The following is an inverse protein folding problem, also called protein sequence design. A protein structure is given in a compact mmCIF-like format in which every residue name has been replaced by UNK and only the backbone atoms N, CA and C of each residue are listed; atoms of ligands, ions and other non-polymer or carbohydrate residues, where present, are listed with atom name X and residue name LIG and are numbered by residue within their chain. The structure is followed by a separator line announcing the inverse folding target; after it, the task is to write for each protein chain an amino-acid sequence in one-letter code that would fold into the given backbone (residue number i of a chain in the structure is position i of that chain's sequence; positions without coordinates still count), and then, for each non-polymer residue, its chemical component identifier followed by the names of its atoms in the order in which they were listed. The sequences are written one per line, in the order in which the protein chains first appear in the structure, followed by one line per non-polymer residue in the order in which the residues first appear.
data_IF_429138423507
#
_entry.id   IF_429138423507
#
_cell.length_a   1.000
_cell.length_b   1.000
_cell.length_c   1.000
_cell.angle_alpha   90.00
_cell.angle_beta   90.00
_cell.angle_gamma   90.00
#
_symmetry.space_group_name_H-M   'P 1'
#
loop_
_entity.id
_entity.type
_entity.pdbx_description
1 polymer ?
#
# COMPACT_ATOMS: atom_id res chain seq x y z
N UNK A 1 12.88 -26.76 2.09
CA UNK A 1 12.86 -26.59 3.12
C UNK A 1 12.31 -27.70 3.78
N UNK A 2 13.38 -28.33 4.82
CA UNK A 2 12.15 -29.36 5.73
C UNK A 2 11.20 -29.01 6.32
N UNK A 3 9.95 -28.90 5.79
CA UNK A 3 8.81 -28.09 6.31
C UNK A 3 8.36 -29.17 7.62
N UNK A 4 8.63 -28.69 9.01
CA UNK A 4 8.26 -29.31 9.85
C UNK A 4 6.84 -30.17 9.60
N UNK A 5 6.01 -31.15 10.37
CA UNK A 5 4.24 -31.79 10.20
C UNK A 5 3.62 -31.11 10.95
N UNK A 6 3.76 -30.26 11.70
CA UNK A 6 3.18 -28.90 12.56
C UNK A 6 2.46 -27.66 12.09
N UNK A 7 3.18 -27.37 10.57
CA UNK A 7 3.48 -25.88 9.97
C UNK A 7 2.26 -26.20 9.21
N UNK A 8 1.74 -26.96 8.31
CA UNK A 8 0.76 -27.33 7.45
C UNK A 8 -0.83 -26.96 8.34
N UNK A 9 -0.34 -27.95 9.79
CA UNK A 9 -1.84 -27.46 10.78
C UNK A 9 -2.24 -26.08 11.03
N UNK A 10 -1.03 -25.70 11.60
CA UNK A 10 -1.04 -24.36 12.18
C UNK A 10 -1.35 -23.19 11.40
N UNK A 11 -0.54 -23.45 9.80
CA UNK A 11 -1.02 -22.42 8.77
C UNK A 11 -2.92 -22.88 8.25
N UNK A 12 -3.27 -23.48 8.52
CA UNK A 12 -4.08 -24.23 7.61
C UNK A 12 -5.83 -23.66 9.54
N UNK A 13 -5.30 -23.29 10.36
CA UNK A 13 -5.71 -23.06 11.80
C UNK A 13 -5.97 -21.56 11.33
N UNK A 14 -5.08 -20.97 11.51
CA UNK A 14 -4.93 -19.63 11.44
C UNK A 14 -5.37 -18.93 10.03
N UNK A 15 -5.33 -19.18 9.42
CA UNK A 15 -5.99 -18.67 8.05
C UNK A 15 -7.19 -19.07 7.35
N UNK A 16 -7.95 -20.01 8.64
CA UNK A 16 -9.55 -19.86 8.36
C UNK A 16 -10.13 -19.65 9.80
N UNK A 17 -9.42 -19.37 10.34
CA UNK A 17 -9.83 -18.77 11.93
C UNK A 17 -11.02 -17.93 11.65
N UNK A 18 -12.15 -17.85 12.55
CA UNK A 18 -13.11 -17.40 12.06
C UNK A 18 -12.79 -15.82 12.28
N UNK A 19 -12.20 -15.42 12.88
CA UNK A 19 -12.19 -13.91 13.00
C UNK A 19 -12.04 -12.80 12.24
N UNK A 20 -10.96 -13.65 11.39
CA UNK A 20 -10.47 -13.10 10.16
C UNK A 20 -10.66 -13.92 8.86
N UNK A 21 -11.92 -14.77 8.93
CA UNK A 21 -12.66 -15.47 7.88
C UNK A 21 -12.75 -14.30 6.60
N UNK A 22 -12.98 -13.49 6.70
CA UNK A 22 -13.41 -12.56 5.98
C UNK A 22 -12.62 -11.81 5.38
N UNK A 23 -11.27 -11.97 5.95
CA UNK A 23 -9.87 -10.67 4.91
C UNK A 23 -10.01 -11.62 3.93
N UNK A 24 -9.27 -10.74 2.79
CA UNK A 24 -8.33 -11.39 1.58
C UNK A 24 -6.97 -11.77 1.79
N UNK A 25 -6.80 -12.79 1.32
CA UNK A 25 -5.39 -13.55 1.36
C UNK A 25 -4.20 -12.56 2.29
N UNK A 26 -4.40 -11.58 1.47
CA UNK A 26 -3.07 -10.48 1.61
C UNK A 26 -3.00 -9.97 3.19
N UNK A 27 -4.48 -9.75 3.91
CA UNK A 27 -4.42 -9.55 5.10
C UNK A 27 -4.35 -10.32 5.67
N UNK A 28 -5.15 -11.20 5.53
CA UNK A 28 -4.66 -12.82 6.72
C UNK A 28 -3.29 -13.33 6.61
N UNK A 29 -2.45 -12.48 5.82
CA UNK A 29 -1.09 -13.11 6.25
C UNK A 29 -0.72 -11.85 7.17
N UNK A 30 -0.96 -10.67 6.55
CA UNK A 30 -0.59 -9.54 7.64
C UNK A 30 -0.83 -10.06 9.14
N UNK A 31 -2.25 -10.28 8.92
CA UNK A 31 -2.24 -10.72 11.20
C UNK A 31 -1.92 -11.95 11.31
N UNK A 32 -1.78 -13.03 10.42
CA UNK A 32 -1.13 -13.92 10.90
C UNK A 32 0.40 -13.93 11.15
N UNK A 33 0.95 -13.02 10.69
CA UNK A 33 2.81 -12.44 10.86
C UNK A 33 2.76 -11.64 11.72
N UNK A 34 2.16 -10.85 12.09
CA UNK A 34 1.50 -10.19 13.56
C UNK A 34 1.34 -11.02 14.96
N UNK A 35 0.31 -12.01 14.79
CA UNK A 35 -0.53 -12.86 15.76
C UNK A 35 1.30 -13.84 16.35
N UNK A 36 2.24 -14.39 15.11
CA UNK A 36 3.27 -14.99 15.23
C UNK A 36 4.35 -14.25 16.14
N UNK A 37 4.47 -12.76 15.66
CA UNK A 37 5.61 -11.88 16.19
C UNK A 37 5.26 -11.76 17.99
N UNK A 38 3.72 -11.51 17.73
CA UNK A 38 3.30 -11.12 19.44
C UNK A 38 3.33 -11.97 20.44
N UNK A 39 2.84 -13.16 19.51
CA UNK A 39 2.62 -14.04 20.82
C UNK A 39 3.68 -15.60 20.86
N UNK A 40 5.20 -15.13 20.35
CA UNK A 40 5.70 -16.23 20.02
C UNK A 40 6.16 -16.53 21.08
N UNK A 41 6.29 -16.15 22.51
CA UNK A 41 6.93 -16.97 23.83
C UNK A 41 5.89 -18.05 24.35
N UNK A 42 4.43 -17.06 24.11
CA UNK A 42 3.25 -18.33 24.45
C UNK A 42 2.88 -19.11 23.66
N UNK A 43 3.19 -19.31 22.32
CA UNK A 43 3.33 -20.10 21.65
C UNK A 43 4.41 -21.52 21.47
N UNK A 44 5.54 -20.70 22.11
CA UNK A 44 6.89 -21.90 22.30
C UNK A 44 6.38 -22.44 23.35
N UNK A 45 5.32 -22.51 24.58
CA UNK A 45 4.93 -22.91 25.83
C UNK A 45 4.22 -24.27 25.43
N UNK A 46 3.52 -23.93 24.56
CA UNK A 46 2.56 -24.98 24.15
C UNK A 46 2.67 -25.89 22.82
N UNK A 47 4.31 -25.42 22.23
CA UNK A 47 4.73 -26.23 21.03
C UNK A 47 6.04 -26.64 21.90
N UNK A 48 5.93 -27.74 22.70
CA UNK A 48 7.25 -28.43 23.45
C UNK A 48 8.70 -28.52 22.09
N UNK A 49 9.11 -27.16 21.99
CA UNK A 49 11.02 -27.50 21.86
C UNK A 49 10.79 -26.31 21.43
N UNK A 50 12.10 -26.01 20.35
CA UNK A 50 12.94 -25.09 20.09
C UNK A 50 12.12 -23.64 19.31
N UNK A 51 10.74 -23.02 19.22
CA UNK A 51 9.96 -22.66 18.40
C UNK A 51 10.09 -21.59 18.26
N UNK A 52 11.47 -20.68 19.05
CA UNK A 52 12.09 -19.79 18.37
C UNK A 52 13.05 -19.62 17.65
N UNK A 53 13.42 -20.79 17.41
CA UNK A 53 14.03 -20.67 15.94
C UNK A 53 13.66 -21.61 14.76
N UNK A 54 12.35 -22.16 15.48
CA UNK A 54 11.39 -22.51 13.86
C UNK A 54 10.87 -21.27 13.56
N UNK A 55 10.70 -19.90 14.13
CA UNK A 55 9.71 -18.90 13.81
C UNK A 55 10.09 -18.40 12.53
N UNK A 56 11.03 -18.24 12.09
CA UNK A 56 11.58 -18.17 10.78
C UNK A 56 11.63 -18.57 9.55
N UNK A 57 11.02 -20.11 9.67
CA UNK A 57 10.49 -20.66 8.75
C UNK A 57 9.32 -21.03 8.66
N UNK A 58 8.73 -20.81 9.98
CA UNK A 58 7.05 -20.87 9.59
C UNK A 58 6.86 -19.60 9.17
N UNK A 59 7.34 -18.08 9.29
CA UNK A 59 7.10 -17.14 8.95
C UNK A 59 7.22 -17.25 7.17
N UNK A 60 8.22 -17.95 7.04
CA UNK A 60 8.78 -18.04 4.95
C UNK A 60 7.52 -18.93 4.37
N UNK A 61 7.32 -20.31 5.65
CA UNK A 61 6.29 -21.21 5.41
C UNK A 61 4.68 -20.29 4.63
N UNK A 62 4.57 -19.45 5.84
CA UNK A 62 2.73 -18.70 5.49
C UNK A 62 3.10 -17.75 4.30
N UNK A 63 3.98 -17.07 4.16
CA UNK A 63 4.64 -16.18 2.72
C UNK A 63 4.36 -17.47 1.48
N UNK A 64 5.01 -18.18 2.04
CA UNK A 64 5.19 -18.89 0.33
C UNK A 64 3.95 -19.88 0.27
N UNK A 65 3.33 -19.90 1.04
CA UNK A 65 1.45 -20.62 0.92
C UNK A 65 0.46 -19.25 0.23
N UNK A 66 0.77 -18.01 1.28
CA UNK A 66 -0.14 -16.98 0.56
C UNK A 66 0.51 -16.59 -0.57
N UNK A 67 1.24 -16.49 -1.26
CA UNK A 67 2.33 -16.09 -2.47
C UNK A 67 1.38 -16.98 -3.94
N UNK A 68 1.33 -18.41 -3.40
CA UNK A 68 0.19 -19.29 -4.56
C UNK A 68 -0.89 -18.51 -4.54
N UNK A 69 -1.51 -18.10 -3.50
CA UNK A 69 -2.92 -17.54 -3.20
C UNK A 69 -2.93 -16.13 -4.29
N UNK A 70 -2.46 -15.09 -4.14
CA UNK A 70 -2.07 -13.83 -4.26
C UNK A 70 -1.59 -13.26 -5.58
N UNK A 71 0.03 -14.53 -5.70
CA UNK A 71 0.27 -14.21 -7.00
C UNK A 71 -0.69 -13.56 -8.11
N UNK A 72 -1.02 -15.06 -8.71
CA UNK A 72 -2.38 -14.41 -9.55
C UNK A 72 -3.29 -13.00 -9.92
N UNK A 73 -3.25 -12.62 -8.52
CA UNK A 73 -4.71 -11.37 -8.16
C UNK A 73 -3.66 -10.71 -8.18
N UNK A 74 -2.36 -10.77 -7.62
CA UNK A 74 -1.64 -9.20 -8.19
C UNK A 74 -1.32 -8.73 -9.24
N UNK A 75 -0.85 -10.03 -9.96
CA UNK A 75 -0.65 -10.08 -11.66
C UNK A 75 -2.10 -9.57 -12.24
N UNK A 76 -3.12 -9.79 -12.39
CA UNK A 76 -4.26 -9.87 -12.93
C UNK A 76 -4.48 -8.58 -12.40
N UNK A 77 -4.25 -7.81 -11.38
CA UNK A 77 -4.50 -6.21 -11.05
C UNK A 77 -3.68 -5.31 -11.33
N UNK A 78 -2.50 -5.42 -12.03
CA UNK A 78 -1.36 -5.18 -12.72
C UNK A 78 -1.65 -4.97 -14.32
N UNK A 79 -1.91 -6.17 -14.76
CA UNK A 79 -2.86 -6.30 -15.96
C UNK A 79 -4.05 -5.26 -16.54
N UNK A 80 -4.50 -4.92 -15.30
CA UNK A 80 -5.99 -4.27 -15.55
C UNK A 80 -5.47 -2.99 -15.44
N UNK A 81 -4.52 -2.43 -14.99
CA UNK A 81 -3.93 -0.77 -15.36
C UNK A 81 -3.97 -0.55 -16.92
N UNK A 82 -4.41 0.17 -17.46
CA UNK A 82 -3.98 0.87 -18.60
C UNK A 82 -2.63 1.43 -18.79
N UNK A 83 -1.78 0.75 -18.99
CA UNK A 83 -0.66 1.81 -19.34
C UNK A 83 -0.60 2.44 -20.34
N UNK A 84 -0.90 2.26 -21.63
CA UNK A 84 -1.19 2.80 -23.00
C UNK A 84 -1.54 4.59 -22.58
N UNK A 85 -2.61 5.01 -21.62
CA UNK A 85 -3.20 6.31 -21.52
C UNK A 85 -2.62 6.82 -20.65
N UNK A 86 -1.53 6.36 -19.76
CA UNK A 86 -0.80 6.92 -18.68
C UNK A 86 0.80 7.21 -19.50
N UNK A 87 1.15 6.28 -20.27
CA UNK A 87 2.32 6.57 -21.10
C UNK A 87 3.52 8.10 -21.45
N UNK A 88 2.51 8.67 -22.11
CA UNK A 88 2.83 10.18 -21.72
C UNK A 88 2.89 10.94 -20.75
N UNK A 89 2.69 10.34 -19.52
CA UNK A 89 3.04 11.15 -18.44
C UNK A 89 4.41 11.23 -18.12
N UNK A 90 5.08 9.53 -18.02
CA UNK A 90 6.50 9.35 -17.40
C UNK A 90 7.38 9.86 -18.89
N UNK A 91 8.50 10.06 -18.53
CA UNK A 91 9.59 10.46 -19.84
C UNK A 91 10.53 9.57 -19.64
N UNK A 92 10.84 8.74 -18.98
CA UNK A 92 11.54 7.31 -18.67
C UNK A 92 10.29 6.04 -19.20
N UNK A 93 11.24 4.89 -19.76
CA UNK A 93 10.18 4.04 -20.33
C UNK A 93 9.95 3.22 -18.76
N UNK A 94 8.83 3.78 -18.44
CA UNK A 94 7.61 2.35 -17.56
C UNK A 94 7.04 1.52 -18.50
N UNK A 95 7.11 0.36 -17.98
CA UNK A 95 6.41 -0.88 -18.47
C UNK A 95 6.00 -1.63 -17.50
N UNK A 96 4.49 -2.03 -17.90
CA UNK A 96 4.03 -3.67 -17.05
C UNK A 96 5.05 -4.35 -16.13
N UNK A 97 6.09 -4.51 -17.06
CA UNK A 97 7.02 -5.63 -16.82
C UNK A 97 8.03 -4.71 -15.21
N UNK A 98 7.80 -3.57 -15.52
CA UNK A 98 9.13 -3.32 -14.11
C UNK A 98 7.82 -3.03 -12.82
N UNK A 99 6.29 -3.39 -12.96
CA UNK A 99 6.05 -3.30 -11.71
C UNK A 99 5.52 -4.97 -11.40
N UNK A 100 6.18 -5.77 -12.55
CA UNK A 100 5.82 -7.45 -12.30
C UNK A 100 7.44 -7.70 -10.97
N UNK A 101 8.23 -6.87 -12.22
CA UNK A 101 9.54 -7.47 -10.94
C UNK A 101 9.43 -6.64 -9.92
N UNK A 102 8.86 -4.91 -10.16
CA UNK A 102 8.77 -4.86 -8.16
C UNK A 102 8.01 -5.91 -7.38
N UNK A 103 7.32 -6.17 -8.03
CA UNK A 103 6.22 -7.41 -7.28
C UNK A 103 6.77 -8.37 -7.25
N UNK A 104 7.79 -9.31 -7.61
CA UNK A 104 8.59 -9.85 -7.44
C UNK A 104 9.71 -9.95 -6.36
N UNK A 105 10.49 -8.96 -6.53
CA UNK A 105 11.53 -8.13 -5.43
C UNK A 105 10.31 -8.32 -4.02
N UNK A 106 9.21 -7.55 -3.84
CA UNK A 106 8.49 -7.90 -2.73
C UNK A 106 8.80 -8.95 -2.16
N UNK A 107 8.42 -10.06 -3.17
CA UNK A 107 7.81 -10.95 -2.71
C UNK A 107 8.86 -11.83 -1.60
N UNK A 108 9.98 -12.02 -2.13
CA UNK A 108 11.46 -12.29 -1.40
C UNK A 108 11.78 -11.52 0.15
N UNK A 109 11.42 -10.26 0.08
CA UNK A 109 11.67 -9.10 1.18
C UNK A 109 10.61 -8.44 1.93
N UNK A 110 10.66 -9.31 3.01
CA UNK A 110 9.62 -8.80 4.16
C UNK A 110 9.61 -7.99 4.71
N UNK A 111 10.14 -6.82 4.72
CA UNK A 111 9.62 -5.65 5.21
C UNK A 111 9.26 -4.23 4.21
N UNK A 112 9.20 -5.12 2.62
CA UNK A 112 9.02 -4.35 1.96
C UNK A 112 7.32 -4.59 1.57
N UNK A 113 7.18 -6.24 1.84
CA UNK A 113 6.07 -7.16 1.55
C UNK A 113 4.57 -6.67 2.05
N UNK A 114 4.52 -6.04 3.08
CA UNK A 114 3.62 -5.34 3.63
C UNK A 114 3.25 -3.96 3.43
N UNK A 115 3.77 -3.05 2.87
CA UNK A 115 4.02 -1.54 2.11
C UNK A 115 3.33 -1.52 0.98
N UNK A 116 3.90 -2.61 0.01
CA UNK A 116 3.46 -3.21 -1.48
C UNK A 116 1.75 -3.45 -1.35
N UNK A 117 1.77 -4.59 -0.33
CA UNK A 117 0.41 -5.38 -0.38
C UNK A 117 -0.93 -4.71 0.23
N UNK A 118 -0.64 -3.38 1.17
CA UNK A 118 -1.36 -2.55 1.66
C UNK A 118 -1.70 -1.73 0.37
N UNK A 119 -0.66 -0.82 -0.19
CA UNK A 119 -1.28 -0.06 -1.60
C UNK A 119 -1.82 -0.67 -2.73
N UNK A 120 -1.53 -2.17 -2.79
CA UNK A 120 -2.22 -3.09 -4.09
C UNK A 120 -3.52 -3.21 -3.03
N UNK A 121 -4.07 -3.60 -2.17
CA UNK A 121 -5.05 -3.48 -1.58
C UNK A 121 -6.19 -2.43 -1.57
N UNK A 122 -5.86 -0.90 -1.80
CA UNK A 122 -6.33 -0.10 -1.85
C UNK A 122 -6.82 0.03 -3.53
N UNK A 123 -5.50 -0.54 -4.35
CA UNK A 123 -6.13 -0.34 -5.45
C UNK A 123 -7.16 -1.53 -5.77
N UNK A 124 -7.48 -2.75 -5.31
CA UNK A 124 -8.23 -3.99 -5.66
C UNK A 124 -9.38 -3.66 -5.38
N UNK A 125 -9.50 -3.08 -4.44
CA UNK A 125 -10.92 -3.04 -3.50
C UNK A 125 -11.69 -1.57 -4.32
N UNK A 126 -11.39 -1.13 -4.92
CA UNK A 126 -11.46 -0.30 -6.53
C UNK A 126 -11.87 1.32 -5.94
N UNK A 127 -11.56 1.33 -4.67
CA UNK A 127 -11.82 2.96 -3.94
C UNK A 127 -11.41 4.21 -4.87
N UNK A 128 -10.28 3.89 -5.10
CA UNK A 128 -9.41 4.92 -6.16
C UNK A 128 -10.40 4.92 -7.19
N UNK A 129 -10.66 4.07 -7.68
CA UNK A 129 -11.53 4.34 -9.10
C UNK A 129 -13.15 5.31 -8.89
N UNK A 130 -13.36 4.58 -7.61
CA UNK A 130 -14.73 5.08 -7.15
C UNK A 130 -14.60 6.92 -6.60
N UNK A 131 -13.87 6.82 -6.14
CA UNK A 131 -13.38 8.22 -5.90
C UNK A 131 -13.30 9.06 -7.05
N UNK A 132 -12.10 8.71 -7.45
CA UNK A 132 -11.87 9.84 -8.98
C UNK A 132 -12.97 9.64 -9.74
N UNK A 133 -13.74 8.94 -10.07
CA UNK A 133 -15.16 8.90 -10.83
C UNK A 133 -16.00 10.12 -10.10
N UNK A 134 -16.34 10.23 -8.92
CA UNK A 134 -16.99 11.11 -8.14
C UNK A 134 -16.33 13.07 -8.32
N UNK A 135 -15.47 12.77 -8.26
CA UNK A 135 -14.74 14.02 -8.26
C UNK A 135 -14.99 14.80 -10.03
N UNK A 136 -15.20 13.95 -10.98
CA UNK A 136 -14.91 14.09 -12.19
C UNK A 136 -16.66 14.50 -12.68
N UNK A 137 -17.48 13.61 -11.76
CA UNK A 137 -18.68 14.01 -11.61
C UNK A 137 -19.26 15.42 -11.20
N UNK A 138 -18.71 15.58 -10.02
CA UNK A 138 -18.83 17.14 -9.44
C UNK A 138 -18.57 18.34 -10.96
N UNK A 139 -19.31 19.09 -11.07
CA UNK A 139 -19.05 20.40 -12.24
C UNK A 139 -17.89 21.48 -11.87
N UNK A 140 -17.46 21.65 -10.50
CA UNK A 140 -16.56 21.95 -10.23
C UNK A 140 -16.16 21.99 -8.95
N UNK A 141 -15.12 20.55 -9.28
CA UNK A 141 -14.36 20.21 -8.48
C UNK A 141 -13.09 20.62 -8.02
N UNK A 142 -12.76 21.05 -7.13
CA UNK A 142 -11.39 21.67 -6.66
C UNK A 142 -10.12 21.02 -6.52
N UNK A 143 -10.14 19.91 -6.68
CA UNK A 143 -8.86 18.60 -6.77
C UNK A 143 -9.14 18.59 -7.79
N UNK A 144 -9.78 18.10 -9.11
CA UNK A 144 -9.64 18.30 -10.55
C UNK A 144 -9.13 19.47 -10.95
N UNK A 145 -9.20 20.74 -10.85
CA UNK A 145 -9.18 21.87 -11.32
C UNK A 145 -7.89 22.03 -11.00
N UNK A 146 -7.11 21.61 -9.60
CA UNK A 146 -5.87 21.31 -9.09
C UNK A 146 -5.01 21.13 -9.84
N UNK A 147 -5.15 19.52 -10.46
CA UNK A 147 -4.46 18.18 -10.92
C UNK A 147 -4.74 19.21 -12.51
N UNK A 148 -5.41 19.51 -13.18
CA UNK A 148 -5.05 19.97 -14.43
C UNK A 148 -4.20 21.70 -14.58
N UNK A 149 -4.31 22.16 -13.45
CA UNK A 149 -3.72 23.31 -12.96
C UNK A 149 -2.37 22.98 -12.89
N UNK A 150 -2.02 22.08 -12.51
CA UNK A 150 -0.46 21.46 -12.58
C UNK A 150 0.14 20.83 -13.78
N UNK A 151 -0.97 20.32 -14.11
CA UNK A 151 -0.44 19.02 -15.50
C UNK A 151 -1.78 18.90 -16.28
N UNK A 152 -1.83 19.85 -17.21
CA UNK A 152 -2.89 19.33 -18.51
C UNK A 152 -2.95 18.30 -19.37
N UNK A 153 -1.91 17.33 -19.49
CA UNK A 153 -2.33 15.61 -19.48
C UNK A 153 -3.08 14.66 -19.20
N UNK A 154 -3.69 15.36 -17.40
CA UNK A 154 -4.44 14.66 -16.27
C UNK A 154 -5.76 15.19 -16.58
N UNK A 155 -6.46 15.23 -17.97
CA UNK A 155 -7.46 15.82 -18.55
C UNK A 155 -9.03 14.67 -18.13
N UNK A 156 -8.62 13.49 -17.88
CA UNK A 156 -9.55 12.50 -17.76
C UNK A 156 -9.70 11.32 -16.48
N UNK A 157 -10.71 11.37 -16.36
CA UNK A 157 -11.09 10.38 -14.85
C UNK A 157 -9.82 8.91 -14.46
N UNK A 158 -9.81 8.29 -16.26
CA UNK A 158 -9.31 7.07 -16.64
C UNK A 158 -7.74 7.40 -16.36
N UNK A 159 -7.03 8.70 -17.34
CA UNK A 159 -5.94 8.61 -16.85
C UNK A 159 -5.55 8.97 -15.82
N UNK A 160 -6.52 10.02 -14.70
CA UNK A 160 -5.68 9.84 -12.94
C UNK A 160 -5.72 9.04 -12.47
N UNK A 161 -6.96 8.29 -12.61
CA UNK A 161 -7.14 6.38 -12.20
C UNK A 161 -5.61 5.80 -11.76
N UNK A 162 -5.63 5.63 -13.40
CA UNK A 162 -4.34 4.38 -13.66
C UNK A 162 -2.85 5.26 -13.03
N UNK A 163 -2.97 6.54 -13.72
CA UNK A 163 -1.26 7.15 -12.84
C UNK A 163 -1.55 7.12 -11.38
N UNK A 164 -2.18 7.16 -10.68
CA UNK A 164 -2.58 7.38 -8.89
C UNK A 164 -1.89 5.39 -8.49
N UNK A 165 -3.08 4.36 -9.70
CA UNK A 165 -2.32 3.44 -8.91
C UNK A 165 -0.75 2.69 -9.88
N UNK A 166 -0.19 3.27 -10.08
CA UNK A 166 0.87 3.34 -10.83
C UNK A 166 1.60 3.83 -9.95
N UNK A 167 1.77 5.02 -9.51
CA UNK A 167 2.00 5.67 -8.35
C UNK A 167 1.93 4.94 -7.24
N UNK A 168 1.30 4.46 -6.55
CA UNK A 168 0.95 3.78 -5.63
C UNK A 168 1.92 2.26 -5.28
N UNK A 169 2.24 1.60 -6.62
CA UNK A 169 3.11 0.56 -6.55
C UNK A 169 4.49 0.96 -6.87
N UNK A 170 5.03 1.84 -7.02
CA UNK A 170 6.13 2.49 -7.29
C UNK A 170 6.57 2.76 -6.14
N UNK A 171 5.47 3.28 -5.20
CA UNK A 171 6.19 3.89 -3.83
C UNK A 171 6.73 2.88 -3.01
N UNK A 172 6.88 1.38 -3.44
CA UNK A 172 7.95 0.60 -2.24
C UNK A 172 8.93 0.62 -3.05
N UNK A 173 9.45 1.11 -4.14
CA UNK A 173 10.71 1.40 -5.20
C UNK A 173 11.61 2.52 -4.31
N UNK A 174 11.00 3.35 -3.91
CA UNK A 174 11.33 4.79 -2.99
C UNK A 174 11.68 4.68 -1.70
N UNK A 175 10.77 3.24 -0.88
CA UNK A 175 11.01 3.15 0.28
C UNK A 175 12.59 2.42 0.27
N UNK A 176 12.46 1.26 -0.53
CA UNK A 176 13.63 0.13 -0.63
C UNK A 176 14.86 1.27 -0.44
N UNK A 177 14.98 2.01 -2.10
CA UNK A 177 16.04 3.12 -2.24
C UNK A 177 16.51 3.66 -1.29
N UNK A 178 15.99 4.35 -0.45
CA UNK A 178 16.09 5.21 1.12
C UNK A 178 16.70 4.54 1.76
N UNK A 179 16.27 3.26 1.92
CA UNK A 179 15.85 2.29 3.12
C UNK A 179 17.76 1.87 3.00
N UNK A 180 18.13 1.53 1.37
CA UNK A 180 19.47 0.69 1.04
C UNK A 180 20.35 1.66 0.95
N UNK A 181 20.36 3.18 0.88
CA UNK A 181 20.66 4.39 0.81
C UNK A 181 20.99 4.95 2.41
N UNK A 182 20.56 4.27 3.23
CA UNK A 182 20.29 5.05 4.58
C UNK A 182 19.98 6.33 4.46
N UNK A 183 18.77 6.89 3.60
CA UNK A 183 18.32 8.12 3.36
C UNK A 183 17.31 8.27 4.08
N UNK A 184 17.03 9.34 5.34
CA UNK A 184 16.28 9.93 6.35
C UNK A 184 15.45 10.73 5.13
N UNK A 185 14.22 10.73 4.64
CA UNK A 185 13.38 11.63 4.10
C UNK A 185 13.08 12.94 4.73
N UNK A 186 13.61 13.74 4.49
CA UNK A 186 13.34 15.19 4.78
C UNK A 186 12.74 16.36 3.95
N UNK A 187 12.15 16.92 4.06
CA UNK A 187 11.85 18.18 2.90
C UNK A 187 12.57 18.94 2.70
N UNK A 188 13.63 19.19 3.26
CA UNK A 188 14.99 19.74 2.57
C UNK A 188 15.59 18.71 1.51
N UNK A 189 15.32 17.48 1.26
CA UNK A 189 16.10 16.74 0.90
C UNK A 189 15.42 16.03 -0.56
N UNK A 190 14.38 16.71 -0.83
CA UNK A 190 13.18 16.23 -1.62
C UNK A 190 13.56 15.94 -3.34
N UNK A 191 14.11 17.10 -3.78
CA UNK A 191 14.87 17.48 -5.15
C UNK A 191 16.11 16.20 -4.88
N UNK A 192 16.88 16.34 -3.97
CA UNK A 192 18.22 15.76 -4.00
C UNK A 192 18.07 14.07 -3.92
N UNK A 193 16.58 13.47 -3.44
CA UNK A 193 16.75 12.06 -3.86
C UNK A 193 15.40 11.84 -4.83
N UNK A 194 15.18 12.71 -5.27
CA UNK A 194 14.17 12.58 -6.18
C UNK A 194 15.12 12.13 -7.81
N UNK A 195 16.05 13.16 -8.00
CA UNK A 195 17.21 13.05 -8.80
C UNK A 195 18.15 11.91 -8.66
N UNK A 196 18.39 11.59 -7.26
CA UNK A 196 19.49 10.24 -6.98
C UNK A 196 18.71 9.15 -7.96
N UNK A 197 17.14 9.21 -6.96
CA UNK A 197 16.55 8.04 -7.61
C UNK A 197 16.32 8.06 -9.40
N UNK A 198 16.30 8.77 -9.98
CA UNK A 198 15.90 9.00 -11.24
C UNK A 198 17.60 8.41 -11.94
N UNK A 199 18.25 9.12 -11.49
CA UNK A 199 19.69 8.51 -12.16
C UNK A 199 20.37 7.25 -11.80
N UNK A 200 19.58 6.33 -10.90
CA UNK A 200 20.25 5.18 -10.16
C UNK A 200 18.66 3.88 -10.69
N UNK A 201 17.87 4.70 -11.24
CA UNK A 201 16.93 3.85 -11.33
C UNK A 201 16.50 4.19 -12.96
N UNK A 202 16.60 3.28 -14.53
CA UNK A 202 16.24 3.23 -15.88
C UNK A 202 14.98 3.91 -16.20
N UNK A 203 13.81 3.37 -15.13
CA UNK A 203 12.33 3.88 -16.02
C UNK A 203 11.61 4.66 -14.90
N UNK A 204 12.30 4.86 -13.64
CA UNK A 204 11.54 6.05 -12.83
C UNK A 204 12.09 7.45 -13.24
N UNK A 205 11.41 8.21 -13.71
CA UNK A 205 11.66 9.51 -13.55
C UNK A 205 11.82 10.37 -12.49
N UNK A 206 11.95 11.86 -12.28
CA UNK A 206 12.57 12.39 -11.08
C UNK A 206 10.91 13.00 -10.77
N UNK A 207 10.47 13.75 -11.80
CA UNK A 207 9.20 14.14 -11.43
C UNK A 207 8.04 13.03 -10.91
N UNK A 208 8.06 11.74 -11.46
CA UNK A 208 7.40 10.48 -10.47
C UNK A 208 8.06 10.08 -9.31
N UNK A 209 9.22 10.49 -9.14
CA UNK A 209 10.06 9.74 -7.76
C UNK A 209 9.85 11.20 -6.75
N UNK A 210 9.65 12.66 -7.10
CA UNK A 210 9.15 13.76 -6.18
C UNK A 210 8.25 13.61 -6.05
N UNK A 211 6.75 12.63 -7.07
CA UNK A 211 5.59 12.84 -6.50
C UNK A 211 5.47 12.02 -5.38
N UNK A 212 5.82 11.04 -5.29
CA UNK A 212 5.75 9.91 -4.43
C UNK A 212 6.79 10.20 -2.80
N UNK A 213 7.73 10.30 -3.08
CA UNK A 213 8.72 11.28 -1.80
C UNK A 213 7.83 12.10 -1.36
N UNK A 214 6.68 13.15 -1.66
CA UNK A 214 5.96 14.13 -1.57
C UNK A 214 4.32 13.49 -0.50
N UNK A 215 4.63 12.17 -0.84
CA UNK A 215 3.30 11.24 -0.58
C UNK A 215 3.72 10.96 0.56
N UNK A 216 5.19 11.20 0.92
CA UNK A 216 5.57 10.58 2.78
C UNK A 216 5.00 11.62 3.32
N UNK A 217 4.98 12.92 3.29
CA UNK A 217 5.59 14.17 4.50
C UNK A 217 3.85 14.55 4.44
N UNK A 218 3.47 15.04 5.63
CA UNK A 218 2.22 16.04 6.05
C UNK A 218 2.19 16.81 5.28
N UNK A 219 0.59 17.63 4.64
CA UNK A 219 0.41 18.50 4.23
C UNK A 219 1.16 20.26 4.90
N UNK A 220 0.93 19.79 6.13
CA UNK A 220 1.31 21.31 7.50
C UNK A 220 3.15 21.24 6.83
N UNK A 221 4.36 20.08 6.68
CA UNK A 221 5.39 20.23 6.33
C UNK A 221 6.14 20.85 5.35
N UNK A 222 4.80 20.16 4.13
CA UNK A 222 5.60 20.86 3.51
C UNK A 222 4.88 22.37 2.48
N UNK A 223 3.84 22.83 3.38
CA UNK A 223 2.79 24.29 3.08
C UNK A 223 2.72 23.88 1.55
N UNK A 224 2.94 23.32 0.40
CA UNK A 224 2.78 22.78 -0.58
C UNK A 224 2.82 21.70 -1.34
N UNK A 225 1.83 21.18 -1.66
CA UNK A 225 2.03 19.23 -1.58
C UNK A 225 1.38 19.07 -3.15
N UNK A 226 1.79 18.12 -4.10
CA UNK A 226 0.54 18.20 -5.16
C UNK A 226 -0.29 17.65 -4.86
N UNK A 227 -1.46 18.23 -5.65
CA UNK A 227 -2.77 17.26 -5.37
C UNK A 227 -2.84 15.72 -5.71
N UNK A 228 -1.81 15.27 -7.06
CA UNK A 228 -1.60 13.57 -6.82
C UNK A 228 -0.76 13.07 -5.84
N UNK A 229 0.34 14.09 -5.13
CA UNK A 229 0.97 13.25 -4.15
C UNK A 229 0.03 13.17 -3.16
N UNK A 230 -1.32 14.50 -2.87
CA UNK A 230 -1.75 14.46 -1.59
C UNK A 230 -2.93 13.32 -1.59
N UNK A 231 -3.24 12.90 -3.05
CA UNK A 231 -3.81 11.62 -3.33
C UNK A 231 -3.21 10.54 -2.85
N UNK A 232 -1.64 10.59 -3.64
CA UNK A 232 -1.59 8.89 -2.66
C UNK A 232 -1.33 8.72 -1.31
N UNK A 233 -1.19 9.77 -0.83
CA UNK A 233 -1.09 9.93 0.96
C UNK A 233 -2.34 9.37 1.39
N UNK A 234 -3.19 10.15 1.24
CA UNK A 234 -4.75 9.10 1.37
C UNK A 234 -4.89 7.98 1.17
N UNK A 235 -5.24 7.69 -0.37
CA UNK A 235 -5.17 6.27 -0.19
C UNK A 235 -4.06 5.43 -0.18
N UNK A 236 -2.86 5.40 0.09
CA UNK A 236 -1.78 4.47 1.22
C UNK A 236 -2.16 4.52 2.47
N UNK A 237 -2.76 5.57 2.81
CA UNK A 237 -2.88 5.90 4.48
C UNK A 237 -4.11 4.61 4.62
N UNK A 238 -5.13 5.06 3.90
CA UNK A 238 -6.42 4.42 3.89
C UNK A 238 -6.15 2.85 3.78
N UNK A 239 -4.94 2.34 3.02
CA UNK A 239 -4.62 0.94 2.42
C UNK A 239 -4.00 0.48 3.62
N UNK A 240 -3.18 0.70 4.85
CA UNK A 240 -2.95 0.08 6.07
C UNK A 240 -4.42 -0.37 6.66
N UNK A 241 -4.74 -1.51 6.58
CA UNK A 241 -5.16 -2.62 6.82
C UNK A 241 -5.89 -2.71 9.14
N UNK A 242 -6.74 -2.64 9.42
CA UNK A 242 -7.01 -2.22 10.38
C UNK A 242 -6.41 -3.45 11.63
N UNK A 243 -5.67 -2.83 12.95
CA UNK A 243 -5.56 -3.94 13.64
C UNK A 243 -6.28 -4.88 14.00
N UNK A 244 -6.01 -6.29 14.03
CA UNK A 244 -7.11 -7.23 15.21
C UNK A 244 -6.26 -7.22 16.53
N UNK A 245 -7.49 -7.45 17.08
CA UNK A 245 -7.04 -8.18 18.51
C UNK A 245 -6.73 -9.11 18.78
N UNK A 246 -4.96 -9.66 19.40
CA UNK A 246 -5.06 -10.78 19.27
C UNK A 246 -5.21 -11.27 20.37
N UNK A 247 -5.36 -12.95 20.64
CA UNK A 247 -5.32 -13.08 21.98
C UNK A 247 -4.30 -14.47 21.68
N UNK A 248 -3.39 -14.31 23.00
CA UNK A 248 -2.44 -15.92 23.12
C UNK A 248 -2.89 -17.03 23.35
N UNK A 249 -3.91 -17.34 23.61
CA UNK A 249 -4.88 -18.71 24.00
C UNK A 249 -5.62 -19.06 22.51
N UNK A 250 -6.72 -17.90 22.68
CA UNK A 250 -7.94 -17.86 21.79
C UNK A 250 -7.46 -17.93 20.22
N UNK A 251 -6.02 -17.13 20.03
CA UNK A 251 -6.47 -16.77 18.48
C UNK A 251 -6.89 -15.57 18.21
N UNK A 252 -7.17 -14.83 17.37
CA UNK A 252 -7.66 -13.53 16.77
C UNK A 252 -9.42 -13.33 17.66
N UNK A 253 -9.02 -12.09 18.16
CA UNK A 253 -10.59 -11.94 19.31
C UNK A 253 -11.60 -11.15 18.54
N UNK A 254 -11.14 -10.36 17.31
CA UNK A 254 -12.35 -9.71 16.50
C UNK A 254 -11.49 -8.26 15.94
N UNK A 255 -12.35 -7.49 15.36
CA UNK A 255 -11.73 -6.20 14.63
C UNK A 255 -11.80 -4.93 16.13
N UNK A 256 -11.08 -3.98 15.41
CA UNK A 256 -10.89 -2.82 16.26
C UNK A 256 -11.48 -2.05 15.31
N UNK A 257 -12.55 -1.15 15.73
CA UNK A 257 -13.67 -0.61 15.11
C UNK A 257 -13.26 0.71 14.33
N UNK A 258 -12.07 0.42 13.44
CA UNK A 258 -11.08 1.38 13.01
C UNK A 258 -11.13 1.52 11.50
N UNK A 259 -11.77 0.99 10.99
CA UNK A 259 -12.29 1.02 9.43
C UNK A 259 -12.65 2.14 8.71
N UNK A 260 -13.22 3.51 9.41
CA UNK A 260 -13.15 4.90 9.37
C UNK A 260 -12.06 5.64 9.92
N UNK A 261 -11.18 5.65 10.48
CA UNK A 261 -10.86 6.44 11.46
C UNK A 261 -9.33 7.72 10.67
N UNK A 262 -10.04 8.05 9.71
CA UNK A 262 -10.12 9.57 8.98
C UNK A 262 -10.53 10.30 10.48
N UNK A 263 -11.78 9.95 10.89
CA UNK A 263 -12.10 10.36 11.90
C UNK A 263 -11.22 11.18 13.13
N UNK A 264 -9.86 10.95 13.29
CA UNK A 264 -8.67 11.17 14.16
C UNK A 264 -7.52 11.99 13.13
N UNK A 265 -7.28 11.58 11.81
CA UNK A 265 -6.33 12.32 11.29
C UNK A 265 -7.05 13.54 11.29
N UNK A 266 -5.89 14.30 12.26
CA UNK A 266 -6.53 16.26 12.27
C UNK A 266 -6.42 16.60 10.85
N UNK A 267 -7.09 17.83 10.27
CA UNK A 267 -6.75 18.63 9.33
C UNK A 267 -5.85 18.92 8.71
N UNK A 268 -4.43 18.83 9.57
CA UNK A 268 -3.21 19.39 9.01
C UNK A 268 -2.01 18.45 8.26
N UNK A 269 -2.73 16.90 8.03
CA UNK A 269 -1.68 15.84 7.32
C UNK A 269 -2.08 15.86 6.08
N UNK A 270 -2.51 16.10 5.60
CA UNK A 270 -3.19 16.24 3.81
C UNK A 270 -3.77 17.72 3.91
N UNK A 271 -3.81 18.09 2.43
CA UNK A 271 -4.51 19.17 1.97
C UNK A 271 -6.15 19.41 2.41
N UNK A 272 -6.31 20.47 3.62
CA UNK A 272 -7.67 20.33 3.92
C UNK A 272 -8.44 20.70 3.08
N UNK A 273 -8.23 21.57 1.97
CA UNK A 273 -9.41 21.32 0.55
C UNK A 273 -9.24 19.98 0.22
N UNK A 274 -8.65 19.22 -0.50
CA UNK A 274 -8.98 18.15 -1.05
C UNK A 274 -9.47 17.14 0.07
N UNK A 275 -9.46 17.09 1.04
CA UNK A 275 -9.67 15.83 2.01
C UNK A 275 -11.30 16.62 2.56
N UNK A 276 -11.50 18.26 2.79
CA UNK A 276 -13.09 18.48 2.22
C UNK A 276 -13.64 17.57 1.31
N UNK A 277 -13.48 18.13 0.27
CA UNK A 277 -14.24 17.36 -0.70
C UNK A 277 -14.24 16.08 -0.79
N UNK A 278 -13.40 15.20 -0.95
CA UNK A 278 -13.66 13.71 -0.38
C UNK A 278 -14.17 13.56 0.55
N UNK A 279 -14.45 14.08 1.73
CA UNK A 279 -15.40 13.44 2.73
C UNK A 279 -16.47 14.37 2.68
N UNK A 280 -16.90 15.35 1.71
CA UNK A 280 -18.13 15.19 1.02
C UNK A 280 -18.87 14.93 0.22
N UNK A 281 -17.98 13.69 -0.85
CA UNK A 281 -18.09 12.81 -1.67
C UNK A 281 -18.55 11.44 -0.54
N UNK A 282 -17.88 11.34 0.16
CA UNK A 282 -17.92 9.89 1.39
C UNK A 282 -18.99 10.08 2.33
N UNK A 283 -19.72 11.33 2.13
CA UNK A 283 -21.16 11.68 3.14
C UNK A 283 -22.21 11.38 2.34
N UNK A 284 -22.39 11.90 1.57
CA UNK A 284 -23.26 11.98 0.25
C UNK A 284 -23.56 10.48 0.34
N UNK A 285 -22.45 9.80 0.00
CA UNK A 285 -22.33 8.36 -0.38
C UNK A 285 -22.89 7.37 0.41
N UNK A 286 -23.02 7.81 1.54
CA UNK A 286 -22.85 6.89 3.29
C UNK A 286 -21.87 5.72 3.10
N UNK A 287 -20.47 6.29 2.72
CA UNK A 287 -19.23 5.47 3.43
C UNK A 287 -18.87 6.01 4.76
#
# INVERSE_FOLDING_TARGET
MNTKPYFPYLYHYLFNHESIKSLSAIEKEIEILNYLKENKKTIATFIKNDFESEIKDLIQYVKDKTDIIITPFVLSGIEAIDFNIVKPLFSKELTKNDLNLIFNFVKVNSSLRKEFFYNFNTISNGYITFYINKLFEGKNSYTIYLIQKENKALYSSDIIKNYIKILLLLKVLVIKYCFEKGIELTTKNIESTSKAISNDTDFLDEKTAKLIIESFFKYETLQTMSPISTLIAIFSARARTPKYKNNPVKGFIGYDESWFSIKQSGSREYDSRIIKELSEIAKVNKW
#
